data_IF_568122084576
#
_entry.id   IF_568122084576
#
_cell.length_a   1.000
_cell.length_b   1.000
_cell.length_c   1.000
_cell.angle_alpha   90.00
_cell.angle_beta   90.00
_cell.angle_gamma   90.00
#
_symmetry.space_group_name_H-M   'P 1'
#
loop_
_entity.id
_entity.type
_entity.pdbx_description
1 polymer ?
#
# COMPACT_ATOMS: atom_id res chain seq x y z
N UNK A 1 1.68 4.00 -25.59
CA UNK A 1 2.47 2.66 -24.28
C UNK A 1 1.54 1.69 -23.65
N UNK A 2 1.73 0.84 -24.42
CA UNK A 2 0.33 0.45 -23.21
C UNK A 2 0.97 -0.47 -21.99
N UNK A 3 0.92 -0.01 -20.71
CA UNK A 3 1.16 -0.52 -19.34
C UNK A 3 0.05 -2.03 -19.03
N UNK A 4 1.07 -3.08 -18.66
CA UNK A 4 0.08 -4.03 -18.10
C UNK A 4 0.55 -3.93 -16.47
N UNK A 5 -0.53 -4.63 -15.84
CA UNK A 5 -0.32 -4.25 -14.26
C UNK A 5 -0.67 -5.89 -13.69
N UNK A 6 -0.09 -6.46 -12.75
CA UNK A 6 -0.62 -7.33 -12.06
C UNK A 6 -1.12 -6.45 -10.32
N UNK A 7 -2.00 -6.87 -9.81
CA UNK A 7 -2.87 -6.10 -8.70
C UNK A 7 -3.38 -7.26 -8.15
N UNK A 8 -2.03 -6.87 -6.73
CA UNK A 8 -1.56 -8.23 -5.65
C UNK A 8 -3.25 -7.66 -4.37
N UNK A 9 -4.51 -8.34 -4.35
CA UNK A 9 -5.35 -7.42 -3.76
C UNK A 9 -6.38 -8.51 -2.64
N UNK A 10 -6.60 -7.87 -1.37
CA UNK A 10 -7.87 -8.76 -1.28
C UNK A 10 -9.26 -8.21 -1.20
N UNK A 11 -9.97 -8.95 -2.41
CA UNK A 11 -10.84 -8.64 -2.28
C UNK A 11 -11.55 -9.34 -4.23
N UNK A 12 -12.18 -10.30 -4.30
CA UNK A 12 -13.34 -11.06 -5.08
C UNK A 12 -14.45 -10.76 -5.01
N UNK A 13 -14.71 -10.26 -3.35
CA UNK A 13 -16.10 -9.98 -2.69
C UNK A 13 -15.92 -8.54 -2.31
N UNK A 14 -17.05 -8.56 -3.44
CA UNK A 14 -17.88 -7.13 -3.68
C UNK A 14 -18.17 -6.27 -2.53
N UNK A 15 -18.18 -6.70 -1.47
CA UNK A 15 -19.16 -6.60 -0.31
C UNK A 15 -18.75 -6.40 0.62
N UNK A 16 -16.88 -6.38 0.69
CA UNK A 16 -16.57 -6.01 1.66
C UNK A 16 -15.13 -4.66 2.18
N UNK A 17 -15.32 -4.02 3.08
CA UNK A 17 -14.30 -2.71 2.73
C UNK A 17 -13.23 -2.87 1.98
N UNK A 18 -12.64 -3.89 1.79
CA UNK A 18 -11.30 -4.23 1.11
C UNK A 18 -11.79 -4.49 -0.36
N UNK A 19 -12.70 -5.09 -0.41
CA UNK A 19 -13.05 -5.00 -1.95
C UNK A 19 -13.16 -4.12 -2.96
N UNK A 20 -13.72 -2.83 -2.23
CA UNK A 20 -14.82 -1.51 -2.90
C UNK A 20 -13.25 -0.93 -3.40
N UNK A 21 -12.02 -1.38 -2.58
CA UNK A 21 -10.74 -0.49 -2.88
C UNK A 21 -10.06 -0.72 -4.59
N UNK A 22 -10.31 -2.22 -4.71
CA UNK A 22 -9.89 -2.25 -6.53
C UNK A 22 -11.24 -2.59 -7.57
N UNK A 23 -12.35 -2.28 -6.75
CA UNK A 23 -13.67 -2.07 -7.65
C UNK A 23 -13.37 -1.46 -8.58
N UNK A 24 -12.71 0.03 -8.61
CA UNK A 24 -12.81 1.26 -9.31
C UNK A 24 -11.71 0.48 -10.72
N UNK A 25 -10.66 -0.48 -10.63
CA UNK A 25 -9.90 -0.68 -11.83
C UNK A 25 -10.99 -1.99 -12.62
N UNK A 26 -11.69 -2.63 -11.90
CA UNK A 26 -12.91 -3.91 -12.64
C UNK A 26 -14.00 -2.68 -13.38
N UNK A 27 -14.55 -1.70 -12.53
CA UNK A 27 -15.45 -0.80 -12.89
C UNK A 27 -15.19 -0.28 -14.31
N UNK A 28 -13.87 0.78 -14.71
CA UNK A 28 -13.24 1.62 -15.47
C UNK A 28 -12.71 0.30 -16.35
N UNK A 29 -12.34 -0.72 -16.42
CA UNK A 29 -11.37 -1.44 -17.17
C UNK A 29 -11.69 -1.01 -18.32
N UNK A 30 -12.76 -1.19 -19.48
CA UNK A 30 -12.64 -0.55 -20.58
C UNK A 30 -12.30 1.38 -21.17
N UNK A 31 -12.46 1.61 -19.85
CA UNK A 31 -11.96 3.21 -19.82
C UNK A 31 -10.44 3.53 -19.78
N UNK A 32 -9.77 2.40 -18.52
CA UNK A 32 -8.44 2.50 -18.35
C UNK A 32 -7.95 1.98 -19.63
N UNK A 33 -7.82 1.51 -20.08
CA UNK A 33 -7.61 0.53 -21.39
C UNK A 33 -7.74 1.22 -22.81
N UNK A 34 -8.88 2.10 -22.73
CA UNK A 34 -9.08 2.48 -24.28
C UNK A 34 -8.42 4.24 -23.90
N UNK A 35 -8.30 4.98 -22.68
CA UNK A 35 -7.82 6.22 -22.78
C UNK A 35 -6.84 5.96 -22.47
N UNK A 36 -6.01 4.92 -20.99
CA UNK A 36 -4.67 5.16 -20.90
C UNK A 36 -3.74 3.92 -21.63
N UNK A 37 -3.98 3.28 -22.18
CA UNK A 37 -3.56 1.58 -22.87
C UNK A 37 -3.30 1.02 -21.15
N UNK A 38 -4.57 0.89 -20.19
CA UNK A 38 -3.86 0.74 -19.20
C UNK A 38 -4.32 -0.66 -19.24
N UNK A 39 -3.87 -1.96 -18.92
CA UNK A 39 -4.52 -3.24 -18.40
C UNK A 39 -3.88 -3.63 -17.37
N UNK A 40 -4.58 -4.76 -16.39
CA UNK A 40 -4.64 -5.58 -15.57
C UNK A 40 -4.88 -6.82 -15.30
N UNK A 41 -3.99 -7.35 -14.35
CA UNK A 41 -4.39 -8.73 -14.12
C UNK A 41 -4.81 -8.50 -12.39
N UNK A 42 -5.25 -8.78 -12.06
CA UNK A 42 -5.84 -9.02 -10.48
C UNK A 42 -5.81 -10.34 -10.08
N UNK A 43 -4.91 -10.41 -8.71
CA UNK A 43 -4.89 -11.29 -8.18
C UNK A 43 -5.17 -11.73 -6.93
N UNK A 44 -6.10 -12.12 -5.87
CA UNK A 44 -5.96 -12.42 -4.76
C UNK A 44 -5.26 -13.38 -4.06
N UNK A 45 -5.05 -11.99 -2.58
CA UNK A 45 -4.54 -12.32 -1.71
C UNK A 45 -5.07 -12.92 -0.71
N UNK A 46 -3.88 -13.46 0.43
CA UNK A 46 -4.94 -13.59 1.62
C UNK A 46 -3.52 -13.26 2.83
N UNK A 47 -2.52 -13.67 2.22
CA UNK A 47 -1.40 -13.55 3.38
C UNK A 47 -0.45 -12.97 2.45
N UNK A 48 0.44 -12.67 3.79
CA UNK A 48 2.24 -12.03 3.04
C UNK A 48 2.76 -12.72 2.37
N UNK A 49 2.70 -14.23 2.36
CA UNK A 49 3.25 -15.00 1.37
C UNK A 49 2.74 -14.92 -0.26
N UNK A 50 1.49 -14.86 -0.11
CA UNK A 50 0.72 -14.23 -1.30
C UNK A 50 1.31 -13.60 -1.71
N UNK A 51 1.54 -12.50 -1.67
CA UNK A 51 2.36 -10.88 -1.78
C UNK A 51 3.63 -11.32 -2.63
N UNK A 52 4.25 -11.95 -1.22
CA UNK A 52 5.61 -12.17 -1.85
C UNK A 52 6.00 -13.29 -3.20
N UNK A 53 5.03 -14.45 -3.40
CA UNK A 53 4.75 -15.43 -3.96
C UNK A 53 4.11 -14.52 -5.95
N UNK A 54 3.50 -13.58 -5.25
CA UNK A 54 2.70 -12.69 -6.57
C UNK A 54 4.29 -11.68 -7.03
N UNK A 55 4.93 -10.77 -6.23
CA UNK A 55 6.06 -10.35 -6.67
C UNK A 55 6.69 -11.42 -7.22
N UNK A 56 7.15 -12.12 -6.69
CA UNK A 56 8.38 -13.26 -7.51
C UNK A 56 7.82 -13.77 -8.45
N UNK A 57 6.61 -14.38 -9.16
CA UNK A 57 6.29 -14.79 -10.31
C UNK A 57 6.36 -13.96 -11.19
N UNK A 58 5.64 -12.41 -11.14
CA UNK A 58 6.01 -11.28 -12.12
C UNK A 58 7.53 -10.72 -12.31
N UNK A 59 8.77 -11.21 -10.96
CA UNK A 59 9.48 -10.86 -11.72
C UNK A 59 10.31 -11.88 -12.48
N UNK A 60 9.97 -13.49 -12.32
CA UNK A 60 10.59 -14.65 -12.92
C UNK A 60 9.92 -14.59 -14.93
N UNK A 61 9.11 -13.50 -14.93
CA UNK A 61 8.62 -13.50 -16.78
C UNK A 61 8.89 -11.76 -16.54
N UNK A 62 9.99 -11.89 -17.44
CA UNK A 62 10.46 -10.05 -17.07
C UNK A 62 9.69 -9.79 -18.56
N UNK A 63 9.06 -8.78 -18.49
CA UNK A 63 8.08 -8.11 -19.21
C UNK A 63 6.89 -8.69 -19.86
N UNK A 64 5.92 -9.10 -18.76
CA UNK A 64 4.75 -10.18 -18.38
C UNK A 64 4.40 -8.73 -17.85
N UNK A 65 4.92 -7.89 -16.94
CA UNK A 65 4.67 -7.13 -16.75
C UNK A 65 5.45 -5.86 -15.98
N UNK A 66 5.26 -4.17 -16.12
CA UNK A 66 5.54 -3.33 -16.09
C UNK A 66 5.48 -2.82 -15.03
N UNK A 67 4.18 -3.34 -14.11
CA UNK A 67 4.12 -2.24 -12.71
C UNK A 67 3.53 -3.31 -11.91
N UNK A 68 3.54 -3.42 -10.85
CA UNK A 68 3.06 -4.76 -9.28
C UNK A 68 2.43 -4.02 -8.61
N UNK A 69 1.04 -3.36 -8.32
CA UNK A 69 0.62 -2.68 -7.22
C UNK A 69 0.00 -3.80 -6.06
N UNK A 70 0.62 -3.57 -5.07
CA UNK A 70 -0.22 -4.18 -3.90
C UNK A 70 -0.50 -3.55 -2.45
N UNK A 71 -2.09 -4.48 -2.35
CA UNK A 71 -3.18 -3.96 -1.60
C UNK A 71 -2.59 -4.58 -0.56
N UNK A 72 -1.84 -4.38 0.90
CA UNK A 72 -1.70 -5.28 2.14
C UNK A 72 -3.10 -5.36 2.96
N UNK A 73 -2.85 -5.74 4.07
CA UNK A 73 -4.06 -5.68 4.89
C UNK A 73 -3.22 -4.49 6.36
N UNK A 74 -3.96 -3.62 6.35
CA UNK A 74 -3.66 -2.84 7.55
C UNK A 74 -2.75 -3.98 8.90
N UNK A 75 -3.36 -4.81 9.05
CA UNK A 75 -3.18 -5.71 10.15
C UNK A 75 -1.52 -6.68 9.99
N UNK A 76 -1.36 -6.53 8.38
CA UNK A 76 -0.28 -7.75 8.03
C UNK A 76 1.09 -6.83 9.15
N UNK A 77 1.74 -7.42 9.67
CA UNK A 77 3.41 -7.19 10.26
C UNK A 77 3.74 -6.27 9.22
N UNK A 78 4.38 -5.10 9.51
CA UNK A 78 4.85 -4.29 8.89
C UNK A 78 6.33 -4.27 8.47
N UNK A 79 7.24 -4.76 9.58
CA UNK A 79 8.79 -5.98 9.21
C UNK A 79 8.84 -6.28 8.83
N UNK A 80 7.64 -7.62 8.50
CA UNK A 80 7.93 -8.18 7.55
C UNK A 80 7.57 -7.87 6.03
N UNK A 81 6.71 -6.83 5.54
CA UNK A 81 5.98 -6.27 4.79
C UNK A 81 7.51 -5.13 3.85
N UNK A 82 7.93 -4.91 4.67
CA UNK A 82 9.46 -4.49 4.44
C UNK A 82 10.48 -5.18 3.89
N UNK A 83 10.77 -6.51 4.46
CA UNK A 83 11.47 -7.69 4.16
C UNK A 83 11.54 -7.83 2.81
N UNK A 84 10.08 -8.66 1.96
CA UNK A 84 9.37 -8.64 1.26
C UNK A 84 9.28 -7.88 0.15
N UNK A 85 9.55 -6.31 0.45
CA UNK A 85 9.56 -5.22 -0.41
C UNK A 85 11.19 -5.66 -0.96
N UNK A 86 12.26 -5.19 0.04
CA UNK A 86 13.23 -5.01 0.28
C UNK A 86 13.80 -6.22 -0.39
N UNK A 87 13.18 -7.46 -0.57
CA UNK A 87 14.19 -8.84 -1.16
C UNK A 87 13.67 -8.19 -2.61
N UNK A 88 12.25 -8.02 -3.17
CA UNK A 88 11.74 -7.36 -4.73
C UNK A 88 12.62 -6.25 -5.36
N UNK A 89 12.69 -5.71 -4.03
CA UNK A 89 13.38 -4.44 -4.96
C UNK A 89 14.99 -4.61 -5.12
N UNK A 90 15.21 -5.23 -4.37
CA UNK A 90 16.70 -5.91 -4.69
C UNK A 90 17.41 -6.22 -6.15
N UNK A 91 15.96 -7.28 -6.84
CA UNK A 91 16.28 -7.94 -8.57
C UNK A 91 16.65 -6.43 -9.41
N UNK A 92 17.94 -6.52 -9.90
CA UNK A 92 17.94 -6.03 -11.49
C UNK A 92 17.13 -6.01 -12.64
N UNK A 93 16.06 -7.34 -12.66
CA UNK A 93 15.04 -7.17 -13.58
C UNK A 93 13.47 -7.59 -12.52
N UNK A 94 12.58 -6.12 -12.77
CA UNK A 94 11.66 -6.32 -12.04
C UNK A 94 10.28 -5.38 -12.39
N UNK A 95 9.44 -5.57 -12.71
CA UNK A 95 8.18 -4.40 -13.25
C UNK A 95 8.49 -3.24 -11.59
N UNK A 96 7.99 -2.14 -11.62
CA UNK A 96 7.85 -1.23 -11.02
C UNK A 96 6.85 -1.87 -9.70
N UNK A 97 7.31 -1.26 -8.43
CA UNK A 97 6.19 -2.04 -7.45
C UNK A 97 5.84 -0.54 -7.19
N UNK A 98 4.38 -0.70 -6.93
CA UNK A 98 3.69 0.28 -6.55
C UNK A 98 2.51 -0.11 -5.32
N UNK A 99 3.05 0.78 -3.61
CA UNK A 99 1.97 0.56 -2.63
C UNK A 99 0.62 0.84 -2.96
N UNK A 100 -0.46 0.39 -2.68
CA UNK A 100 -1.74 1.24 -2.17
C UNK A 100 -2.04 0.98 -0.98
N UNK A 101 -1.86 2.16 -0.05
CA UNK A 101 -2.47 2.53 0.91
C UNK A 101 -3.82 2.97 0.64
N UNK A 102 -4.62 2.37 1.66
CA UNK A 102 -6.65 2.42 1.21
C UNK A 102 -6.98 3.20 2.83
N UNK A 103 -5.86 3.07 3.42
CA UNK A 103 -6.19 3.26 5.00
C UNK A 103 -6.67 4.57 5.23
N UNK A 104 -7.69 4.46 5.99
CA UNK A 104 -8.77 5.59 5.99
C UNK A 104 -7.98 6.87 6.89
N UNK A 105 -6.93 6.62 8.54
CA UNK A 105 -5.93 7.57 8.93
C UNK A 105 -5.04 8.10 7.80
N UNK A 106 -4.84 9.46 8.32
CA UNK A 106 -3.91 10.27 7.67
C UNK A 106 -2.47 9.73 8.57
N UNK A 107 -2.53 8.53 8.84
CA UNK A 107 -1.40 7.64 8.99
C UNK A 107 -1.01 6.11 8.45
N UNK A 108 -0.36 5.53 8.31
CA UNK A 108 -0.02 4.16 8.32
C UNK A 108 1.07 3.45 8.95
N UNK A 109 0.51 2.01 9.36
CA UNK A 109 1.45 1.15 9.71
C UNK A 109 2.95 0.85 8.91
N UNK A 110 2.60 1.10 7.64
CA UNK A 110 3.27 0.62 6.27
C UNK A 110 4.28 1.57 6.04
N UNK A 111 4.66 2.66 6.20
CA UNK A 111 5.42 4.00 5.95
C UNK A 111 7.00 3.67 5.77
N UNK A 112 7.48 2.47 6.39
CA UNK A 112 8.76 1.91 6.36
C UNK A 112 9.29 1.18 4.99
N UNK A 113 8.34 0.95 4.19
CA UNK A 113 8.00 0.15 2.76
C UNK A 113 8.33 1.40 1.53
N UNK A 114 8.51 2.74 2.18
CA UNK A 114 8.75 3.60 1.23
C UNK A 114 10.26 3.59 0.36
N UNK A 115 11.06 3.31 1.20
CA UNK A 115 12.45 2.78 0.76
C UNK A 115 12.61 2.28 -0.86
N UNK A 116 11.70 1.16 -0.63
CA UNK A 116 11.57 -0.20 -0.83
C UNK A 116 10.24 -0.23 -2.05
N UNK A 117 9.44 0.82 -2.36
CA UNK A 117 8.77 0.99 -3.84
C UNK A 117 8.83 1.99 -4.68
N UNK A 118 8.44 2.01 -5.75
CA UNK A 118 8.92 2.63 -7.01
C UNK A 118 7.56 3.91 -6.70
N UNK A 119 6.56 3.75 -6.32
CA UNK A 119 5.64 4.64 -5.92
C UNK A 119 4.30 4.49 -4.66
N UNK A 120 4.69 4.81 -4.00
CA UNK A 120 3.50 4.97 -2.50
C UNK A 120 2.16 5.87 -2.77
N UNK A 121 0.85 5.09 -3.22
CA UNK A 121 -0.02 5.58 -3.37
C UNK A 121 -1.14 5.68 -2.14
N UNK A 122 -1.22 6.57 -1.27
CA UNK A 122 -2.42 6.98 0.03
C UNK A 122 -3.82 7.77 -1.22
N UNK A 123 -4.73 7.13 -0.54
CA UNK A 123 -6.24 7.71 -0.36
C UNK A 123 -6.35 8.67 0.02
N UNK A 124 -5.71 9.16 0.85
CA UNK A 124 -5.87 10.61 1.83
C UNK A 124 -4.82 11.02 2.18
N UNK A 125 -4.04 12.26 1.43
CA UNK A 125 -2.88 13.42 1.62
C UNK A 125 -2.73 13.95 2.97
N UNK A 126 -2.43 14.48 3.71
CA UNK A 126 -2.38 15.92 4.29
C UNK A 126 -1.42 16.81 4.00
N UNK A 127 -1.75 17.64 3.83
CA UNK A 127 -1.67 19.31 3.47
C UNK A 127 -0.36 19.80 3.61
N UNK A 128 -0.54 19.25 5.30
CA UNK A 128 0.92 19.58 5.65
C UNK A 128 1.65 18.02 6.22
N UNK A 129 2.78 17.62 5.05
CA UNK A 129 3.44 16.77 5.36
C UNK A 129 4.45 16.54 6.77
N UNK A 130 4.92 17.22 7.16
CA UNK A 130 5.62 17.29 8.33
C UNK A 130 4.84 17.11 9.60
N UNK A 131 3.41 17.10 9.66
CA UNK A 131 2.87 16.15 10.37
C UNK A 131 2.79 14.63 10.36
N UNK A 132 3.05 14.36 9.66
CA UNK A 132 3.64 12.52 9.56
C UNK A 132 5.07 12.51 10.21
N UNK A 133 5.77 13.31 10.85
CA UNK A 133 7.20 13.68 11.34
C UNK A 133 6.94 13.28 13.02
N UNK A 134 5.23 13.48 13.00
CA UNK A 134 5.18 14.01 14.66
C UNK A 134 4.81 12.66 15.32
N UNK A 135 5.24 12.47 16.75
CA UNK A 135 5.10 11.18 17.42
C UNK A 135 3.60 11.24 18.25
N UNK A 136 2.57 11.18 17.41
CA UNK A 136 1.36 11.19 18.12
C UNK A 136 1.07 10.01 18.92
N UNK A 137 -0.07 10.32 20.09
CA UNK A 137 -0.32 8.92 20.88
C UNK A 137 -1.18 8.23 19.87
N UNK A 138 -1.17 6.78 19.89
CA UNK A 138 -1.40 5.62 19.18
C UNK A 138 -1.27 6.21 17.32
N UNK A 139 -0.21 6.48 17.11
CA UNK A 139 -0.20 6.76 15.59
C UNK A 139 -0.65 7.71 15.02
N UNK A 140 -1.72 8.39 15.28
CA UNK A 140 -2.86 9.12 14.39
C UNK A 140 -3.04 10.68 15.18
N UNK A 141 -3.32 11.59 14.75
CA UNK A 141 -3.56 12.78 15.07
C UNK A 141 -4.62 12.66 16.48
N UNK A 142 -6.14 12.06 15.51
CA UNK A 142 -6.89 12.13 16.57
C UNK A 142 -6.89 11.69 17.83
N UNK A 143 -6.19 9.91 18.03
CA UNK A 143 -5.72 9.39 19.05
C UNK A 143 -5.03 10.04 20.55
N UNK A 144 -4.56 11.17 19.74
CA UNK A 144 -3.13 11.99 20.58
C UNK A 144 -4.66 12.67 21.07
N UNK A 145 -5.72 13.56 20.07
CA UNK A 145 -5.88 14.64 21.09
C UNK A 145 -6.93 13.97 21.72
N UNK A 146 -7.77 12.88 21.62
CA UNK A 146 -8.47 11.76 22.47
C UNK A 146 -7.09 11.54 23.89
N UNK A 147 -6.18 11.56 24.14
CA UNK A 147 -5.34 10.99 25.00
C UNK A 147 -5.02 12.22 25.80
N UNK A 148 -4.65 13.34 25.24
CA UNK A 148 -4.50 14.32 25.98
C UNK A 148 -5.14 15.50 26.08
N UNK A 149 -6.72 15.69 25.89
CA UNK A 149 -7.46 16.35 26.19
C UNK A 149 -8.53 16.06 26.60
N UNK A 150 -8.83 14.16 26.42
CA UNK A 150 -10.14 13.68 27.24
C UNK A 150 -9.66 12.98 28.28
N UNK A 151 -8.18 12.40 28.44
CA UNK A 151 -7.25 11.53 29.78
C UNK A 151 -7.50 10.02 29.70
N UNK A 152 -8.26 9.93 27.91
CA UNK A 152 -8.04 8.48 27.43
C UNK A 152 -7.03 7.67 27.76
N UNK A 153 -6.26 6.75 28.25
CA UNK A 153 -5.49 5.87 28.17
C UNK A 153 -5.61 5.21 26.96
N UNK A 154 -4.76 4.66 26.41
CA UNK A 154 -4.63 4.42 25.42
C UNK A 154 -3.63 2.75 24.92
N UNK A 155 -2.92 2.84 26.14
CA UNK A 155 -2.23 1.60 26.53
C UNK A 155 -1.17 1.57 25.91
N UNK A 156 -0.67 0.08 25.03
CA UNK A 156 0.16 -0.20 23.81
C UNK A 156 -0.45 0.43 22.57
N UNK A 157 -1.33 0.44 22.29
CA UNK A 157 -1.92 0.63 21.21
C UNK A 157 -1.73 1.76 20.28
N UNK A 158 -1.07 0.83 18.56
CA UNK A 158 -0.51 2.13 18.48
C UNK A 158 -0.64 1.34 16.33
N UNK A 159 -1.38 2.66 16.05
CA UNK A 159 -1.35 2.05 14.34
C UNK A 159 -0.29 2.98 12.86
N UNK A 160 0.35 3.50 13.95
CA UNK A 160 1.24 4.61 12.93
C UNK A 160 2.71 4.21 12.70
N UNK A 161 2.91 4.74 11.78
CA UNK A 161 4.34 4.87 11.53
C UNK A 161 5.34 6.26 11.33
N UNK A 162 6.47 6.55 11.53
CA UNK A 162 7.41 7.65 10.66
C UNK A 162 8.14 7.28 9.48
N UNK A 163 7.44 8.05 8.47
CA UNK A 163 8.00 7.77 7.18
C UNK A 163 9.76 8.11 7.38
N UNK A 164 10.04 7.83 6.56
CA UNK A 164 12.17 8.31 6.74
C UNK A 164 11.87 9.56 5.77
N UNK A 165 11.87 10.79 6.43
CA UNK A 165 12.38 12.21 5.44
C UNK A 165 12.40 12.42 4.21
N UNK A 166 13.66 11.42 4.05
CA UNK A 166 13.86 11.11 2.85
C UNK A 166 13.10 11.09 1.30
N UNK A 167 12.28 10.34 1.86
CA UNK A 167 11.03 8.95 0.74
C UNK A 167 9.85 9.92 1.20
N UNK A 168 9.65 11.30 1.55
CA UNK A 168 8.18 12.00 1.22
C UNK A 168 8.49 13.15 0.42
N UNK A 169 8.12 12.64 -0.91
CA UNK A 169 8.02 13.40 -1.80
C UNK A 169 6.85 13.43 -2.71
#
# INVERSE_FOLDING_TARGET
MTTHALILARGERTASPTGHQVQGFRMFADDLKNSLGFTFEMRHIATLDDIRAGLLSSAAKPGEFDVVMVMPNWSDPAEKLIEIFAEFASREQRPKLVMLDYYAPTSSPHFGVLPHVDLYIKRQTLRDTDLYQRDYAGGFIYSDFVQNSLGFDLGDWNFGSTPDPVHIH
#
